data_IF_627468866848
#
_entry.id   IF_627468866848
#
_cell.length_a   1.000
_cell.length_b   1.000
_cell.length_c   1.000
_cell.angle_alpha   90.00
_cell.angle_beta   90.00
_cell.angle_gamma   90.00
#
_symmetry.space_group_name_H-M   'P 1'
#
loop_
_entity.id
_entity.type
_entity.pdbx_description
1 polymer ?
#
# COMPACT_ATOMS: atom_id res chain seq x y z
N UNK A 1 24.20 34.09 -20.66
CA UNK A 1 23.47 34.17 -19.78
C UNK A 1 22.11 33.26 -20.25
N UNK A 2 21.68 32.13 -20.26
CA UNK A 2 20.45 31.78 -20.86
C UNK A 2 19.17 32.23 -20.54
N UNK A 3 18.58 32.46 -20.62
CA UNK A 3 17.25 33.22 -20.54
C UNK A 3 16.34 31.83 -19.86
N UNK A 4 15.88 31.73 -18.27
CA UNK A 4 15.04 31.06 -18.01
C UNK A 4 13.60 31.72 -18.82
N UNK A 5 13.30 30.88 -19.60
CA UNK A 5 11.53 30.38 -20.14
C UNK A 5 10.73 30.74 -18.99
N UNK A 6 10.10 31.94 -18.56
CA UNK A 6 9.05 31.73 -17.65
C UNK A 6 8.23 31.03 -18.36
N UNK A 7 7.76 29.56 -17.27
CA UNK A 7 6.59 28.87 -17.60
C UNK A 7 5.21 29.30 -18.06
N UNK A 8 4.76 28.87 -18.45
CA UNK A 8 2.71 30.10 -18.86
C UNK A 8 2.43 28.93 -18.04
N UNK A 9 1.41 29.77 -17.68
CA UNK A 9 0.31 29.26 -16.38
C UNK A 9 -1.06 28.69 -16.69
N UNK A 10 -1.02 27.66 -16.52
CA UNK A 10 -2.51 26.98 -17.13
C UNK A 10 -3.42 26.73 -15.47
N UNK A 11 -4.19 27.06 -15.46
CA UNK A 11 -5.50 27.21 -14.82
C UNK A 11 -6.63 26.33 -15.28
N UNK A 12 -6.66 25.16 -14.54
CA UNK A 12 -7.54 24.16 -14.60
C UNK A 12 -8.82 23.82 -13.44
N UNK A 13 -9.79 24.66 -14.24
CA UNK A 13 -11.32 25.36 -13.65
C UNK A 13 -12.10 23.98 -14.03
N UNK A 14 -12.11 23.43 -15.15
CA UNK A 14 -13.12 22.28 -15.28
C UNK A 14 -12.71 20.89 -15.34
N UNK A 15 -13.18 19.88 -15.42
CA UNK A 15 -12.26 18.71 -15.34
C UNK A 15 -12.13 18.11 -16.83
N UNK A 16 -10.56 17.91 -16.06
CA UNK A 16 -9.97 17.35 -17.42
C UNK A 16 -9.42 16.48 -17.19
N UNK A 17 -8.98 15.96 -18.50
CA UNK A 17 -7.57 14.58 -19.06
C UNK A 17 -6.52 14.81 -19.41
N UNK A 18 -5.56 14.16 -18.83
CA UNK A 18 -4.11 14.55 -19.51
C UNK A 18 -3.40 12.81 -19.54
N UNK A 19 -3.82 12.74 -21.17
CA UNK A 19 -3.41 11.27 -21.71
C UNK A 19 -1.73 11.78 -21.82
N UNK A 20 -0.89 10.04 -21.50
CA UNK A 20 0.25 9.78 -21.52
C UNK A 20 0.93 10.76 -22.87
N UNK A 21 0.49 10.72 -24.27
CA UNK A 21 0.75 11.22 -25.12
C UNK A 21 0.25 12.49 -25.02
N UNK A 22 -0.01 13.38 -24.42
CA UNK A 22 -1.00 14.97 -24.26
C UNK A 22 0.33 16.05 -23.11
N UNK A 23 1.12 16.09 -23.87
CA UNK A 23 2.03 17.11 -23.31
C UNK A 23 1.61 18.70 -23.21
N UNK A 24 0.41 18.99 -23.13
CA UNK A 24 -0.04 20.36 -23.36
C UNK A 24 0.00 20.90 -21.67
N UNK A 25 0.58 20.72 -20.91
CA UNK A 25 0.91 20.75 -19.52
C UNK A 25 2.08 21.22 -19.06
N UNK A 26 2.92 20.55 -20.08
CA UNK A 26 4.45 20.32 -19.63
C UNK A 26 5.19 21.06 -19.79
N UNK A 27 5.93 21.65 -19.02
CA UNK A 27 6.72 22.68 -18.56
C UNK A 27 6.25 23.75 -18.13
N UNK A 28 4.77 23.70 -17.52
CA UNK A 28 3.94 24.66 -16.90
C UNK A 28 3.68 24.98 -16.33
N UNK A 29 3.48 26.12 -15.17
CA UNK A 29 2.50 26.62 -13.75
C UNK A 29 1.38 25.69 -13.71
N UNK A 30 1.04 24.57 -12.98
CA UNK A 30 -0.35 24.64 -13.13
C UNK A 30 -1.55 24.36 -11.98
N UNK A 31 -2.27 24.89 -11.99
CA UNK A 31 -3.71 25.44 -10.95
C UNK A 31 -4.60 24.79 -11.08
N UNK A 32 -5.01 23.56 -10.13
CA UNK A 32 -6.09 23.31 -10.33
C UNK A 32 -7.37 23.87 -9.63
N UNK A 33 -8.01 24.42 -9.59
CA UNK A 33 -8.74 25.40 -9.05
C UNK A 33 -10.10 24.39 -9.33
N UNK A 34 -10.57 24.44 -7.54
CA UNK A 34 -12.06 23.23 -7.20
C UNK A 34 -12.44 22.73 -8.82
N UNK A 35 -11.62 21.74 -9.44
CA UNK A 35 -11.60 20.92 -10.70
C UNK A 35 -10.81 19.40 -10.30
N UNK A 36 -11.12 18.42 -11.04
CA UNK A 36 -10.73 17.63 -11.35
C UNK A 36 -9.52 17.30 -12.58
N UNK A 37 -8.26 17.29 -12.31
CA UNK A 37 -7.21 16.68 -13.18
C UNK A 37 -6.86 15.27 -13.18
N UNK A 38 -7.48 14.72 -14.19
CA UNK A 38 -6.68 13.24 -14.21
C UNK A 38 -5.78 13.38 -15.04
N UNK A 39 -4.72 12.41 -14.83
CA UNK A 39 -3.51 12.24 -15.60
C UNK A 39 -2.55 11.34 -15.27
N UNK A 40 -2.63 10.74 -16.33
CA UNK A 40 -1.87 9.37 -16.62
C UNK A 40 -0.66 9.12 -17.41
N UNK A 41 0.49 8.28 -16.47
CA UNK A 41 2.12 7.98 -17.25
C UNK A 41 3.02 9.14 -16.76
N UNK A 42 3.70 9.07 -17.11
CA UNK A 42 4.82 10.36 -16.98
C UNK A 42 4.00 11.84 -17.28
N UNK A 43 4.68 12.50 -16.21
CA UNK A 43 4.24 14.75 -17.06
C UNK A 43 4.92 14.85 -16.27
N UNK A 44 5.75 16.28 -16.29
CA UNK A 44 6.70 17.13 -15.97
C UNK A 44 6.37 18.51 -16.20
N UNK A 45 5.74 18.87 -14.96
CA UNK A 45 5.29 20.35 -14.41
C UNK A 45 6.28 21.43 -14.29
N UNK A 46 6.07 22.62 -14.41
CA UNK A 46 6.83 23.53 -13.88
C UNK A 46 6.82 23.82 -12.23
N UNK A 47 5.66 24.40 -11.65
CA UNK A 47 4.86 24.11 -10.76
C UNK A 47 3.40 23.42 -10.69
N UNK A 48 2.78 22.45 -9.68
CA UNK A 48 1.08 21.97 -9.36
C UNK A 48 1.01 23.03 -8.23
N UNK A 49 -0.04 23.77 -8.21
CA UNK A 49 -0.73 24.10 -6.87
C UNK A 49 -2.15 23.90 -7.51
N UNK A 50 -2.98 23.09 -5.95
CA UNK A 50 -4.10 22.36 -5.77
C UNK A 50 -4.86 23.41 -5.29
N UNK A 51 -5.85 24.25 -5.02
CA UNK A 51 -6.71 25.08 -4.23
C UNK A 51 -7.84 24.85 -4.36
N UNK A 52 -9.22 25.33 -3.62
CA UNK A 52 -10.86 25.20 -3.49
C UNK A 52 -10.88 23.97 -3.81
N UNK A 53 -10.38 23.07 -3.08
CA UNK A 53 -11.01 21.37 -3.29
C UNK A 53 -10.61 21.06 -4.63
N UNK A 54 -9.54 21.32 -5.15
CA UNK A 54 -9.03 20.97 -6.45
C UNK A 54 -8.06 19.34 -6.41
N UNK A 55 -8.59 18.61 -7.35
CA UNK A 55 -8.19 17.01 -7.12
C UNK A 55 -7.36 17.05 -7.61
N UNK A 56 -6.15 15.86 -7.82
CA UNK A 56 -5.28 15.64 -9.22
C UNK A 56 -5.86 13.59 -8.73
N UNK A 57 -5.73 13.17 -9.61
CA UNK A 57 -5.99 12.02 -9.67
C UNK A 57 -5.38 11.02 -11.01
N UNK A 58 -5.66 9.36 -11.27
CA UNK A 58 -4.97 9.21 -12.56
C UNK A 58 -6.18 8.06 -12.58
N UNK A 59 -6.19 7.43 -14.01
CA UNK A 59 -7.05 6.38 -14.55
C UNK A 59 -7.18 5.13 -13.25
N UNK A 60 -8.35 4.80 -13.38
CA UNK A 60 -8.92 4.02 -12.96
C UNK A 60 -8.55 2.56 -13.29
N UNK A 61 -7.31 1.68 -12.47
CA UNK A 61 -7.00 0.43 -13.19
C UNK A 61 -5.12 0.76 -13.09
N UNK A 62 -4.98 2.15 -13.33
CA UNK A 62 -3.80 2.27 -14.07
C UNK A 62 -3.99 2.83 -15.67
N UNK A 63 -2.76 2.58 -16.07
CA UNK A 63 -2.55 2.56 -17.53
C UNK A 63 -1.38 1.86 -17.56
N UNK A 64 -1.31 0.60 -18.50
CA UNK A 64 -0.28 -0.18 -19.20
C UNK A 64 0.84 1.00 -20.43
N UNK A 65 1.60 1.55 -19.94
CA UNK A 65 2.63 2.72 -20.88
C UNK A 65 2.69 1.15 -22.15
N UNK A 66 3.24 2.33 -22.90
CA UNK A 66 3.95 1.86 -24.15
C UNK A 66 5.83 0.80 -23.61
N UNK A 67 5.63 -0.51 -23.52
CA UNK A 67 7.03 -1.13 -23.33
C UNK A 67 6.70 -1.34 -21.97
N UNK A 68 5.86 -1.85 -21.27
CA UNK A 68 5.37 -2.11 -20.24
C UNK A 68 4.40 -3.13 -19.96
N UNK A 69 5.09 -3.85 -18.72
CA UNK A 69 3.51 -5.64 -18.57
C UNK A 69 2.68 -5.25 -17.83
N UNK A 70 2.71 -4.12 -16.65
CA UNK A 70 1.73 -3.90 -15.71
C UNK A 70 1.28 -2.57 -15.63
N UNK A 71 0.21 -1.92 -15.28
CA UNK A 71 -0.33 -0.85 -15.14
C UNK A 71 0.37 -0.51 -14.00
N UNK A 72 0.73 1.45 -14.29
CA UNK A 72 1.16 1.91 -13.29
C UNK A 72 0.24 3.17 -13.06
N UNK A 73 0.56 4.02 -11.89
CA UNK A 73 -0.57 4.97 -11.54
C UNK A 73 -0.15 6.13 -12.19
N UNK A 74 0.24 7.55 -11.22
CA UNK A 74 0.36 8.77 -12.03
C UNK A 74 1.72 8.65 -11.15
N UNK A 75 2.53 8.81 -12.61
CA UNK A 75 3.61 9.98 -11.93
C UNK A 75 3.92 11.43 -12.69
N UNK A 76 4.33 12.32 -11.77
CA UNK A 76 4.45 13.60 -11.56
C UNK A 76 5.99 14.50 -11.46
N UNK A 77 7.20 14.66 -12.27
CA UNK A 77 8.23 15.36 -12.17
C UNK A 77 7.55 17.12 -12.37
N UNK A 78 7.77 17.81 -10.62
CA UNK A 78 7.67 18.90 -10.81
C UNK A 78 8.97 19.38 -10.85
N UNK A 79 9.43 20.49 -11.34
CA UNK A 79 10.80 20.86 -11.08
C UNK A 79 10.92 22.09 -10.21
N UNK A 80 9.61 22.39 -9.72
CA UNK A 80 9.86 23.77 -8.80
C UNK A 80 8.94 23.00 -7.70
N UNK A 81 7.85 23.92 -7.19
CA UNK A 81 7.20 23.61 -5.79
C UNK A 81 5.82 22.85 -6.16
N UNK A 82 5.62 21.75 -5.01
CA UNK A 82 4.08 21.40 -4.77
C UNK A 82 3.46 22.02 -3.89
N UNK A 83 2.20 22.89 -4.61
CA UNK A 83 1.44 23.15 -2.91
C UNK A 83 -0.16 22.64 -2.89
N UNK A 84 -0.93 22.35 -1.63
CA UNK A 84 -1.57 21.23 -1.46
C UNK A 84 -2.30 22.09 -0.50
N UNK A 85 -3.28 23.00 -0.92
CA UNK A 85 -4.15 23.99 -0.05
C UNK A 85 -5.02 23.09 1.02
N UNK A 86 -5.52 22.95 2.58
CA UNK A 86 -6.59 22.54 2.97
C UNK A 86 -7.72 21.95 2.19
N UNK A 87 -8.12 21.03 2.22
CA UNK A 87 -9.49 20.44 1.65
C UNK A 87 -9.47 19.65 0.09
N UNK A 88 -8.12 20.27 -0.57
CA UNK A 88 -7.32 19.87 -1.99
C UNK A 88 -6.66 18.61 -1.94
N UNK A 89 -6.81 17.75 -3.08
CA UNK A 89 -6.06 16.01 -2.88
C UNK A 89 -5.29 15.90 -4.08
N UNK A 90 -4.32 15.15 -3.74
CA UNK A 90 -3.82 14.15 -4.76
C UNK A 90 -4.22 12.85 -4.49
N UNK A 91 -5.15 12.42 -5.11
CA UNK A 91 -6.25 11.25 -5.11
C UNK A 91 -5.95 9.70 -5.60
N UNK A 92 -5.55 8.59 -5.89
CA UNK A 92 -5.47 7.79 -5.77
C UNK A 92 -6.55 6.59 -5.13
N UNK A 93 -7.56 7.16 -4.60
CA UNK A 93 -8.12 5.56 -3.61
C UNK A 93 -8.90 5.18 -4.74
N UNK A 94 -9.04 3.67 -4.24
CA UNK A 94 -9.85 2.62 -5.51
C UNK A 94 -9.48 3.26 -6.86
N UNK A 95 -7.79 3.36 -6.87
CA UNK A 95 -7.79 3.81 -8.48
C UNK A 95 -6.60 2.34 -8.59
N UNK A 96 -6.64 1.28 -8.14
CA UNK A 96 -5.49 -0.06 -8.11
C UNK A 96 -6.39 -1.34 -8.85
N UNK A 97 -6.18 -1.92 -8.63
CA UNK A 97 -6.46 -3.23 -9.43
C UNK A 97 -7.95 -3.73 -8.69
N UNK A 98 -8.81 -4.21 -10.00
CA UNK A 98 -10.12 -4.40 -9.72
C UNK A 98 -10.45 -5.40 -8.90
N UNK A 99 -11.72 -6.29 -8.66
CA UNK A 99 -12.14 -7.30 -7.38
C UNK A 99 -11.06 -8.34 -7.88
N UNK A 100 -10.80 -9.28 -6.88
CA UNK A 100 -10.33 -10.38 -6.95
C UNK A 100 -9.12 -10.07 -7.92
N UNK A 101 -8.28 -9.36 -8.32
CA UNK A 101 -7.30 -9.32 -9.28
C UNK A 101 -6.19 -8.49 -9.12
N UNK A 102 -5.19 -8.57 -9.65
CA UNK A 102 -3.86 -7.95 -9.20
C UNK A 102 -2.82 -9.32 -8.44
N UNK A 103 -1.33 -8.72 -8.06
CA UNK A 103 -0.75 -9.88 -7.76
C UNK A 103 -0.99 -10.17 -6.09
N UNK A 104 -1.51 -9.79 -5.47
CA UNK A 104 -2.15 -9.97 -4.29
C UNK A 104 -3.36 -9.66 -4.00
N UNK A 105 -4.32 -10.36 -5.40
CA UNK A 105 -6.03 -10.43 -4.77
C UNK A 105 -6.54 -11.19 -3.73
N UNK A 106 -7.24 -10.77 -3.16
CA UNK A 106 -8.42 -11.57 -2.26
C UNK A 106 -9.26 -13.03 -3.24
N UNK A 107 -9.09 -13.62 -2.31
CA UNK A 107 -9.81 -15.15 -2.50
C UNK A 107 -11.03 -15.21 -2.81
N UNK A 108 -11.85 -15.63 -3.67
CA UNK A 108 -13.41 -15.12 -3.78
C UNK A 108 -13.99 -16.54 -3.63
N UNK A 109 -14.83 -16.41 -2.83
CA UNK A 109 -15.85 -17.87 -2.22
C UNK A 109 -16.85 -16.74 -2.05
N UNK A 110 -17.80 -17.88 -1.11
CA UNK A 110 -18.73 -17.58 -0.27
C UNK A 110 -18.66 -16.28 0.69
N UNK A 111 -17.67 -17.08 1.50
CA UNK A 111 -16.73 -15.37 2.13
C UNK A 111 -15.55 -15.43 1.70
N UNK A 112 -15.25 -13.90 1.38
CA UNK A 112 -14.15 -13.50 0.54
C UNK A 112 -12.75 -13.69 1.08
N UNK A 113 -11.63 -13.06 0.96
CA UNK A 113 -10.35 -12.47 1.62
C UNK A 113 -9.91 -11.58 0.86
N UNK A 114 -9.69 -10.33 2.03
CA UNK A 114 -9.28 -9.32 1.43
C UNK A 114 -7.79 -9.02 0.29
N UNK A 115 -7.79 -8.12 -0.22
CA UNK A 115 -6.60 -7.83 -1.06
C UNK A 115 -5.21 -7.21 -0.47
N UNK A 116 -4.15 -7.13 -1.35
CA UNK A 116 -3.12 -7.60 -0.57
C UNK A 116 -2.48 -6.50 -0.72
N UNK A 117 -1.19 -5.59 -0.71
CA UNK A 117 -0.25 -5.27 -1.21
C UNK A 117 1.15 -4.75 -0.03
N UNK A 118 1.68 -4.17 0.38
CA UNK A 118 2.35 -4.87 1.52
C UNK A 118 2.19 -5.32 2.71
N UNK A 119 0.66 -4.96 3.37
CA UNK A 119 0.49 -5.85 4.29
C UNK A 119 -0.48 -6.91 3.03
N UNK A 120 -0.55 -8.29 4.09
CA UNK A 120 -1.13 -9.25 3.62
C UNK A 120 -3.07 -9.02 3.75
N UNK A 121 -3.45 -9.28 3.07
CA UNK A 121 -5.09 -9.10 3.27
C UNK A 121 -5.42 -10.40 4.37
N UNK A 122 -6.82 -10.11 4.71
CA UNK A 122 -7.47 -10.64 6.00
C UNK A 122 -7.63 -11.57 5.25
N UNK A 123 -8.15 -12.86 5.90
CA UNK A 123 -8.93 -13.74 5.92
C UNK A 123 -10.53 -13.80 5.92
N UNK A 124 -10.91 -14.90 5.25
CA UNK A 124 -12.49 -14.65 5.54
C UNK A 124 -13.11 -15.18 6.95
N UNK A 125 -14.12 -15.23 7.37
CA UNK A 125 -14.56 -16.10 9.14
C UNK A 125 -14.44 -17.52 8.52
N UNK A 126 -14.40 -18.21 7.62
CA UNK A 126 -15.27 -19.66 7.19
C UNK A 126 -14.03 -20.21 7.09
N UNK A 127 -12.73 -20.08 6.82
CA UNK A 127 -11.69 -20.79 5.68
C UNK A 127 -11.81 -22.31 5.92
N UNK A 128 -12.59 -22.91 6.71
CA UNK A 128 -12.51 -24.40 7.57
C UNK A 128 -13.67 -24.78 6.42
N UNK A 129 -14.31 -24.22 6.27
CA UNK A 129 -15.64 -24.63 4.87
C UNK A 129 -14.84 -23.94 3.32
N UNK A 130 -14.59 -22.91 3.79
CA UNK A 130 -14.23 -22.07 2.09
C UNK A 130 -13.36 -21.63 2.22
N UNK A 131 -12.25 -22.74 1.98
CA UNK A 131 -10.97 -22.63 2.14
C UNK A 131 -10.56 -21.54 0.86
N UNK A 132 -10.72 -20.78 -0.11
CA UNK A 132 -10.45 -20.27 -1.20
C UNK A 132 -10.71 -18.73 -0.74
N UNK A 133 -11.60 -18.77 0.11
CA UNK A 133 -11.30 -17.20 1.11
C UNK A 133 -10.18 -16.53 1.48
N UNK A 134 -9.03 -16.92 1.42
CA UNK A 134 -7.98 -16.65 1.95
C UNK A 134 -7.56 -15.20 1.45
N UNK A 135 -6.78 -14.44 2.63
CA UNK A 135 -6.09 -13.19 2.27
C UNK A 135 -5.12 -13.33 0.80
N UNK A 136 -4.85 -12.11 0.14
CA UNK A 136 -4.21 -12.09 -0.77
C UNK A 136 -2.35 -12.01 0.06
N UNK A 137 -1.64 -12.40 -0.80
CA UNK A 137 0.02 -11.78 -0.19
C UNK A 137 0.18 -10.80 -0.66
N UNK A 138 1.02 -10.14 0.13
CA UNK A 138 1.86 -8.57 -0.27
C UNK A 138 2.63 -8.93 -1.58
N UNK A 139 3.25 -7.86 -1.76
CA UNK A 139 4.42 -7.64 -3.26
C UNK A 139 4.37 -5.98 -2.96
N UNK A 140 5.26 -5.53 -4.11
CA UNK A 140 6.22 -4.64 -4.52
C UNK A 140 7.48 -4.49 -3.55
N UNK A 141 7.85 -3.01 -4.07
CA UNK A 141 9.10 -2.50 -3.57
C UNK A 141 9.00 -1.47 -2.11
N UNK A 142 9.73 -1.99 -1.32
CA UNK A 142 9.58 -0.97 0.10
C UNK A 142 10.56 0.57 -0.55
N UNK A 143 11.49 0.02 -1.63
CA UNK A 143 12.29 1.43 -1.12
C UNK A 143 11.72 2.83 -2.87
N UNK A 144 11.20 1.87 -3.82
CA UNK A 144 10.89 2.38 -4.80
C UNK A 144 8.88 1.59 -5.42
N UNK A 145 8.02 2.45 -4.31
CA UNK A 145 6.79 2.08 -4.52
C UNK A 145 6.02 2.23 -5.32
N UNK A 146 5.76 1.91 -6.56
CA UNK A 146 5.03 2.41 -7.65
C UNK A 146 3.80 1.38 -7.96
N UNK A 147 4.18 0.00 -7.64
CA UNK A 147 2.76 -0.41 -7.72
C UNK A 147 1.58 -0.98 -7.32
N UNK A 148 0.25 -0.79 -8.24
CA UNK A 148 -1.17 -0.34 -7.60
C UNK A 148 -1.46 -1.50 -6.33
N UNK A 149 -2.31 -1.04 -5.68
CA UNK A 149 -3.06 -1.73 -4.42
C UNK A 149 -3.43 -3.13 -5.20
N UNK A 150 -4.59 -4.22 -4.72
CA UNK A 150 -5.32 -5.11 -5.51
C UNK A 150 -6.43 -5.25 -4.93
N UNK A 151 -7.50 -5.51 -5.52
CA UNK A 151 -8.76 -5.60 -5.66
C UNK A 151 -8.93 -6.85 -4.43
N UNK A 152 -9.96 -6.66 -3.63
CA UNK A 152 -10.26 -7.88 -2.54
C UNK A 152 -11.52 -9.28 -2.98
N UNK A 153 -11.49 -10.10 -2.83
CA UNK A 153 -12.12 -11.10 -2.92
C UNK A 153 -13.37 -10.96 -3.67
N UNK A 154 -14.03 -11.38 -4.08
CA UNK A 154 -15.90 -11.57 -4.33
C UNK A 154 -16.07 -12.41 -4.39
N UNK A 155 -17.43 -11.97 -3.11
CA UNK A 155 -18.51 -13.38 -2.72
C UNK A 155 -19.20 -13.70 -4.11
N UNK A 156 -19.14 -14.85 -3.81
CA UNK A 156 -19.80 -16.26 -5.24
C UNK A 156 -20.98 -16.22 -4.78
N UNK A 157 -21.62 -16.22 -3.30
CA UNK A 157 -22.92 -16.51 -3.37
C UNK A 157 -23.99 -15.23 -3.37
N UNK A 158 -23.27 -13.96 -3.58
CA UNK A 158 -24.78 -13.19 -3.95
C UNK A 158 -23.81 -12.11 -5.20
N UNK A 159 -23.14 -13.19 -5.93
CA UNK A 159 -22.22 -12.76 -7.01
C UNK A 159 -21.94 -11.10 -6.62
N UNK A 160 -21.22 -10.78 -5.50
CA UNK A 160 -20.78 -9.04 -5.33
C UNK A 160 -19.65 -8.83 -5.22
N UNK A 161 -18.84 -8.42 -6.10
CA UNK A 161 -17.42 -7.99 -6.08
C UNK A 161 -16.33 -7.04 -5.02
N UNK A 162 -15.78 -7.58 -4.78
CA UNK A 162 -14.69 -6.89 -3.36
C UNK A 162 -14.55 -5.70 -3.60
N UNK A 163 -13.94 -4.81 -2.66
CA UNK A 163 -13.27 -3.48 -2.91
C UNK A 163 -12.14 -3.39 -3.80
N UNK A 164 -12.06 -2.33 -4.09
CA UNK A 164 -10.76 -2.01 -5.28
C UNK A 164 -9.49 -1.71 -4.85
N UNK A 165 -8.61 -2.04 -5.16
CA UNK A 165 -7.48 -1.78 -4.45
C UNK A 165 -7.26 -0.17 -4.61
N UNK A 166 -6.04 0.39 -3.77
CA UNK A 166 -5.79 1.80 -3.98
C UNK A 166 -4.65 2.27 -5.20
N UNK A 167 -4.25 3.38 -5.81
CA UNK A 167 -3.81 3.26 -6.97
C UNK A 167 -2.31 3.57 -6.61
N UNK A 168 -1.23 4.01 -7.17
CA UNK A 168 -0.05 4.44 -7.31
C UNK A 168 0.07 6.00 -7.38
N UNK A 169 0.88 7.11 -6.59
CA UNK A 169 1.23 7.99 -6.72
C UNK A 169 2.97 8.39 -7.01
N UNK A 170 3.54 8.58 -7.26
CA UNK A 170 4.78 8.84 -8.03
C UNK A 170 5.24 10.56 -7.96
N UNK A 171 5.57 11.11 -6.75
CA UNK A 171 6.13 12.77 -7.18
C UNK A 171 7.70 12.89 -7.01
N UNK A 172 8.23 13.52 -7.91
CA UNK A 172 8.99 14.04 -7.97
C UNK A 172 9.38 15.51 -7.87
N UNK A 173 9.79 16.23 -6.69
CA UNK A 173 9.67 17.95 -6.54
C UNK A 173 11.09 18.39 -6.48
N UNK A 174 11.13 19.56 -7.07
CA UNK A 174 12.51 19.76 -7.33
C UNK A 174 12.43 20.84 -5.71
N UNK A 175 11.73 21.45 -5.84
CA UNK A 175 11.79 22.45 -4.51
C UNK A 175 10.36 21.93 -3.53
N UNK A 176 10.11 22.23 -2.97
CA UNK A 176 8.80 22.44 -1.51
C UNK A 176 7.93 21.69 -2.24
N UNK A 177 7.55 20.84 -0.99
CA UNK A 177 6.39 19.86 -1.52
C UNK A 177 5.09 19.85 -0.10
N UNK A 178 4.67 21.07 -0.23
CA UNK A 178 3.64 21.72 1.12
C UNK A 178 2.52 20.49 1.13
N UNK A 179 1.92 20.15 1.87
CA UNK A 179 1.08 19.58 1.97
C UNK A 179 0.52 19.71 3.28
N UNK A 180 -0.95 20.94 2.62
CA UNK A 180 -1.93 20.87 4.07
C UNK A 180 -3.12 20.76 3.91
N UNK A 181 -3.21 19.80 2.16
CA UNK A 181 -4.56 18.94 2.38
C UNK A 181 -4.23 17.52 2.32
N UNK A 182 -4.67 16.53 1.10
CA UNK A 182 -4.13 15.29 1.55
C UNK A 182 -3.70 14.86 0.03
N UNK A 183 -2.70 13.77 0.46
CA UNK A 183 -2.09 12.86 -0.65
C UNK A 183 -2.12 11.09 -0.29
N UNK A 184 -3.43 10.67 -1.02
CA UNK A 184 -4.30 9.70 -0.64
C UNK A 184 -4.29 8.06 -1.89
N UNK A 185 -4.10 7.11 -1.47
CA UNK A 185 -4.09 6.35 -2.17
C UNK A 185 -4.74 5.06 -1.31
N UNK A 186 -5.78 4.83 -0.87
CA UNK A 186 -6.57 4.35 0.19
C UNK A 186 -7.34 3.16 -0.54
N UNK A 187 -7.44 1.75 -0.12
CA UNK A 187 -7.94 1.01 -0.47
C UNK A 187 -9.38 0.99 -0.54
N UNK A 188 -10.49 -0.01 -0.91
CA UNK A 188 -11.95 -0.09 -1.10
C UNK A 188 -12.32 -0.25 0.00
N UNK A 189 -13.40 -0.15 0.52
CA UNK A 189 -14.18 -1.31 1.74
C UNK A 189 -14.87 -2.24 1.07
N UNK A 190 -15.33 -3.25 1.56
CA UNK A 190 -16.60 -4.64 1.05
C UNK A 190 -18.15 -3.00 0.58
N UNK A 191 -17.63 -4.17 -0.95
CA UNK A 191 -19.14 -3.82 -1.23
C UNK A 191 -20.66 -4.20 -0.93
N UNK A 192 -20.72 -5.62 0.10
CA UNK A 192 -21.63 -6.16 0.09
C UNK A 192 -21.29 -7.35 1.20
N UNK A 193 -22.06 -7.95 1.43
CA UNK A 193 -21.78 -9.19 2.85
C UNK A 193 -20.98 -9.91 3.35
N UNK A 194 -20.09 -10.35 2.25
CA UNK A 194 -19.04 -11.36 2.75
C UNK A 194 -18.01 -10.96 1.36
N UNK A 195 -18.02 -9.40 0.97
CA UNK A 195 -16.67 -9.61 -0.18
C UNK A 195 -15.88 -8.78 0.63
N UNK A 196 -14.58 -9.05 0.22
CA UNK A 196 -13.40 -8.88 0.48
C UNK A 196 -13.62 -7.58 0.38
N UNK A 197 -12.24 -6.61 1.57
CA UNK A 197 -12.00 -5.38 0.42
C UNK A 197 -11.08 -5.70 0.02
N UNK A 198 -10.43 -4.05 -0.33
CA UNK A 198 -9.51 -3.76 -1.19
C UNK A 198 -8.15 -3.30 -0.66
N UNK A 199 -6.57 -3.62 -1.09
CA UNK A 199 -5.95 -3.13 0.12
C UNK A 199 -5.48 -1.57 -0.71
N UNK A 200 -3.97 -1.44 0.52
CA UNK A 200 -3.92 0.05 0.09
C UNK A 200 -2.85 0.17 -0.79
N UNK A 201 -2.52 0.97 -1.20
CA UNK A 201 -1.86 1.58 -3.02
C UNK A 201 -0.61 2.10 -2.25
N UNK A 202 0.06 2.58 -3.25
CA UNK A 202 1.24 3.19 -3.54
C UNK A 202 1.60 5.05 -3.29
N UNK A 203 2.34 4.94 -2.45
CA UNK A 203 3.00 7.21 -2.62
C UNK A 203 4.14 6.87 -2.58
N UNK A 204 4.82 7.59 -3.28
CA UNK A 204 6.68 7.77 -3.45
C UNK A 204 6.30 9.08 -3.56
N UNK A 205 7.13 9.96 -2.50
CA UNK A 205 7.71 11.26 -2.71
C UNK A 205 8.92 11.71 -2.15
N UNK A 206 9.48 12.40 -3.17
CA UNK A 206 10.78 12.42 -3.43
C UNK A 206 10.91 14.42 -3.46
N UNK A 207 11.35 14.58 -2.31
CA UNK A 207 11.35 16.20 -2.97
C UNK A 207 12.57 16.74 -1.81
N UNK A 208 12.53 18.07 -2.51
CA UNK A 208 14.01 18.89 -1.56
C UNK A 208 13.17 19.22 -0.42
N UNK A 209 12.59 19.95 0.15
CA UNK A 209 11.79 20.38 1.35
C UNK A 209 9.95 19.61 1.67
N UNK A 210 9.63 18.49 2.36
CA UNK A 210 8.68 18.26 2.81
C UNK A 210 8.27 19.13 3.86
N UNK A 211 6.65 19.78 3.57
CA UNK A 211 5.93 20.64 4.73
C UNK A 211 4.64 20.64 5.03
N UNK A 212 3.98 21.13 5.44
CA UNK A 212 2.30 21.23 5.82
C UNK A 212 2.00 20.65 6.87
N UNK A 213 1.09 19.92 7.32
CA UNK A 213 0.39 19.60 8.15
C UNK A 213 -0.97 18.90 7.85
N UNK A 214 -1.33 18.96 6.57
CA UNK A 214 -2.13 17.76 5.66
C UNK A 214 -1.94 16.32 5.99
N UNK A 215 -1.93 15.30 5.73
CA UNK A 215 -2.45 13.78 5.32
C UNK A 215 -1.60 13.15 4.22
N UNK A 216 -0.95 12.09 4.26
CA UNK A 216 -0.21 11.39 4.00
C UNK A 216 -0.77 9.54 3.63
N UNK A 217 -1.86 8.83 3.03
CA UNK A 217 -2.20 7.82 3.62
C UNK A 217 -2.58 6.65 2.73
N UNK A 218 -2.49 5.74 2.80
CA UNK A 218 -2.00 4.26 2.28
C UNK A 218 -2.98 3.23 2.75
N UNK A 219 -3.97 3.54 3.54
CA UNK A 219 -4.62 2.38 4.18
C UNK A 219 -5.17 1.67 3.66
N UNK A 220 -5.53 0.28 3.69
CA UNK A 220 -6.36 -0.80 3.47
C UNK A 220 -8.03 -0.65 3.41
N UNK A 221 -9.15 -0.48 2.61
CA UNK A 221 -10.29 -0.76 2.84
C UNK A 221 -10.77 -1.80 3.94
N UNK A 222 -11.93 -0.93 4.21
CA UNK A 222 -12.65 -1.90 5.97
C UNK A 222 -13.38 -3.50 5.00
N UNK A 223 -13.18 -4.33 5.70
CA UNK A 223 -14.43 -5.66 5.25
C UNK A 223 -15.29 -5.63 6.13
N UNK A 224 -16.05 -6.97 6.27
CA UNK A 224 -17.14 -7.01 7.26
C UNK A 224 -16.86 -8.22 8.04
N UNK A 225 -17.54 -7.89 9.29
CA UNK A 225 -17.51 -9.63 10.36
C UNK A 225 -17.23 -10.48 9.63
N UNK A 226 -17.49 -10.89 7.88
CA UNK A 226 -17.62 -12.16 7.55
C UNK A 226 -16.39 -12.09 6.22
N UNK A 227 -15.73 -10.97 5.78
CA UNK A 227 -14.87 -11.38 4.89
C UNK A 227 -13.93 -10.41 5.23
N UNK A 228 -12.31 -10.60 4.67
CA UNK A 228 -11.16 -9.87 5.24
C UNK A 228 -10.77 -8.70 4.95
N UNK A 229 -10.49 -7.62 5.79
CA UNK A 229 -9.99 -6.90 5.51
C UNK A 229 -8.62 -6.25 4.73
N UNK A 230 -8.48 -5.25 3.76
CA UNK A 230 -7.33 -4.82 2.87
C UNK A 230 -6.22 -4.77 3.99
N UNK A 231 -5.21 -5.15 3.28
CA UNK A 231 -4.03 -5.07 3.64
C UNK A 231 -3.21 -3.45 3.37
N UNK A 232 -2.16 -3.18 4.23
CA UNK A 232 -1.97 -1.32 3.98
C UNK A 232 -0.79 -1.30 2.71
N UNK A 233 -0.97 -0.23 2.51
CA UNK A 233 -0.24 0.07 0.98
C UNK A 233 1.09 0.07 1.30
N UNK A 234 1.71 1.10 0.39
CA UNK A 234 3.49 1.37 0.71
C UNK A 234 3.50 3.07 0.52
N UNK A 235 4.34 3.28 1.41
CA UNK A 235 4.72 4.98 1.56
C UNK A 235 5.99 4.96 1.56
N UNK A 236 6.37 6.07 0.86
CA UNK A 236 8.41 6.43 1.08
C UNK A 236 8.16 8.01 0.81
N UNK A 237 8.58 8.54 1.43
CA UNK A 237 9.03 10.24 1.78
C UNK A 237 10.59 9.79 1.39
N UNK A 238 11.12 10.51 0.48
CA UNK A 238 12.58 10.98 0.13
C UNK A 238 12.80 12.29 0.53
N UNK A 239 13.44 13.25 1.33
CA UNK A 239 13.51 14.53 1.55
C UNK A 239 14.88 14.88 1.71
N UNK A 240 14.96 16.68 1.58
CA UNK A 240 16.18 16.91 1.93
C UNK A 240 16.18 17.51 3.32
N UNK A 241 14.78 17.99 3.78
CA UNK A 241 14.59 18.58 4.78
C UNK A 241 13.31 18.50 4.98
N UNK A 242 12.81 18.39 6.29
CA UNK A 242 11.38 18.12 6.51
C UNK A 242 10.92 18.43 7.67
N UNK A 243 9.68 20.18 7.56
CA UNK A 243 9.03 20.43 8.37
C UNK A 243 7.98 19.76 8.90
N UNK A 244 7.23 18.83 7.77
CA UNK A 244 6.03 18.22 8.27
C UNK A 244 5.75 17.51 9.45
N UNK A 245 4.59 17.84 9.75
CA UNK A 245 3.81 17.61 10.84
C UNK A 245 2.75 16.54 10.83
N UNK A 246 2.31 16.55 9.87
CA UNK A 246 1.27 15.94 9.71
C UNK A 246 1.01 14.46 9.65
N UNK A 247 -0.15 13.57 9.90
CA UNK A 247 -0.24 12.25 9.71
C UNK A 247 0.33 11.38 8.55
N UNK A 248 1.20 10.00 8.89
CA UNK A 248 1.49 9.45 7.61
C UNK A 248 0.78 8.04 8.64
N UNK A 249 -0.27 7.11 7.27
CA UNK A 249 -0.44 6.21 7.48
C UNK A 249 -0.37 4.81 6.47
N UNK A 250 -0.09 3.64 7.04
CA UNK A 250 -0.65 2.77 5.41
C UNK A 250 -0.69 1.54 6.27
N UNK A 251 -2.00 1.50 7.49
CA UNK A 251 -2.75 0.66 8.02
C UNK A 251 -3.41 -0.52 7.02
N UNK A 252 -3.38 -1.74 7.66
CA UNK A 252 -4.62 -3.00 7.03
C UNK A 252 -5.83 -2.20 7.72
N UNK A 253 -6.45 -2.27 6.65
CA UNK A 253 -8.05 -2.38 7.53
C UNK A 253 -8.60 -3.46 7.89
N UNK A 254 -9.89 -3.03 8.72
CA UNK A 254 -10.53 -4.01 9.79
C UNK A 254 -11.27 -4.96 8.56
N UNK A 255 -11.46 -6.46 9.25
CA UNK A 255 -12.34 -7.43 9.02
C UNK A 255 -12.51 -8.53 9.83
N UNK A 256 -13.11 -9.60 9.21
CA UNK A 256 -13.31 -10.93 10.06
C UNK A 256 -11.66 -11.59 10.76
N UNK A 257 -10.92 -10.77 9.86
CA UNK A 257 -9.33 -10.79 10.19
C UNK A 257 -9.05 -9.55 9.38
N UNK A 258 -8.57 -8.60 10.46
CA UNK A 258 -7.97 -7.67 9.44
C UNK A 258 -6.74 -7.53 8.57
N UNK A 259 -6.77 -6.66 7.70
CA UNK A 259 -5.27 -6.60 7.21
C UNK A 259 -4.00 -6.27 7.93
N UNK A 260 -3.01 -6.70 7.12
CA UNK A 260 -1.33 -6.97 8.00
C UNK A 260 -1.48 -5.20 7.30
N UNK A 261 -0.57 -4.50 8.39
CA UNK A 261 0.52 -3.84 8.47
C UNK A 261 0.59 -3.35 6.97
N UNK A 262 0.93 -2.03 6.10
CA UNK A 262 1.63 -1.82 5.30
C UNK A 262 3.12 -1.27 5.99
N UNK A 263 3.79 -0.50 4.78
CA UNK A 263 5.23 -0.15 5.05
C UNK A 263 5.16 1.09 4.79
N UNK A 264 5.78 2.45 5.68
CA UNK A 264 6.18 3.93 5.85
C UNK A 264 7.94 3.78 5.66
N UNK A 265 8.53 4.28 4.64
CA UNK A 265 9.68 4.35 5.01
C UNK A 265 9.83 6.27 4.51
N UNK A 266 10.97 6.64 5.52
CA UNK A 266 11.38 7.65 5.85
C UNK A 266 12.93 7.83 5.73
N UNK A 267 13.55 9.05 4.48
CA UNK A 267 14.63 8.95 3.90
C UNK A 267 14.98 9.85 4.06
N UNK A 268 15.79 10.80 4.98
CA UNK A 268 16.62 12.29 4.66
C UNK A 268 18.02 12.18 4.21
N UNK A 269 17.91 11.94 3.05
CA UNK A 269 18.67 12.03 1.54
C UNK A 269 20.05 12.65 1.87
N UNK A 270 20.05 13.62 2.80
CA UNK A 270 21.16 14.82 3.69
C UNK A 270 21.49 14.46 4.64
N UNK A 271 21.12 13.85 5.09
CA UNK A 271 21.07 13.92 7.25
C UNK A 271 21.56 13.02 7.26
N UNK A 272 22.42 12.58 6.52
CA UNK A 272 23.38 11.09 6.86
C UNK A 272 23.65 10.52 7.90
N UNK A 273 22.18 10.26 8.42
CA UNK A 273 21.46 8.88 9.15
C UNK A 273 20.83 7.81 8.09
N UNK A 274 21.22 6.42 8.45
CA UNK A 274 20.19 5.50 7.81
C UNK A 274 18.46 5.93 7.72
N UNK A 275 17.93 5.82 6.70
CA UNK A 275 16.56 5.75 6.45
C UNK A 275 15.66 4.81 7.44
N UNK A 276 14.66 5.36 7.97
CA UNK A 276 13.08 4.62 8.66
C UNK A 276 12.41 3.69 8.05
N UNK A 277 12.33 2.66 8.30
CA UNK A 277 11.07 1.88 7.61
C UNK A 277 10.27 1.34 9.31
N UNK A 278 8.90 2.15 9.15
CA UNK A 278 8.00 1.87 10.09
C UNK A 278 7.11 0.84 9.88
N UNK A 279 6.71 -0.04 10.42
CA UNK A 279 5.63 -1.12 10.29
C UNK A 279 4.87 -0.77 11.63
N UNK A 280 3.82 -0.38 11.15
CA UNK A 280 2.63 0.25 12.45
C UNK A 280 1.05 -0.36 12.01
N UNK A 281 0.45 -0.77 12.79
CA UNK A 281 -1.29 -1.66 12.21
C UNK A 281 -2.30 -0.94 13.11
N UNK A 282 -1.80 0.35 13.73
CA UNK A 282 -3.24 1.25 14.96
C UNK A 282 -3.45 0.47 16.10
N UNK A 283 -2.40 -0.30 16.45
CA UNK A 283 -3.10 -1.20 17.70
C UNK A 283 -4.30 -2.08 17.60
N UNK A 284 -3.79 -2.57 16.02
CA UNK A 284 -4.65 -4.05 15.76
C UNK A 284 -4.16 -5.02 16.48
N UNK A 285 -5.54 -6.04 17.02
CA UNK A 285 -5.15 -7.38 17.89
C UNK A 285 -5.28 -8.22 16.95
N UNK A 286 -5.16 -7.96 15.57
CA UNK A 286 -5.40 -9.56 14.78
C UNK A 286 -3.73 -9.52 13.96
N UNK A 287 -3.72 -10.92 13.25
CA UNK A 287 -2.86 -10.90 13.22
C UNK A 287 -1.99 -11.28 12.00
N UNK A 288 -2.71 -10.37 10.92
CA UNK A 288 -1.93 -10.33 9.42
C UNK A 288 -0.97 -10.10 9.52
N UNK A 289 -0.23 -10.01 8.23
CA UNK A 289 1.13 -9.56 8.51
C UNK A 289 1.41 -8.92 7.28
N UNK A 290 2.57 -8.19 7.71
CA UNK A 290 3.90 -7.56 6.67
C UNK A 290 3.86 -8.60 6.36
N UNK A 291 4.44 -9.17 5.37
CA UNK A 291 4.74 -10.40 4.85
C UNK A 291 6.55 -9.84 4.01
N UNK A 292 7.48 -10.95 4.52
CA UNK A 292 8.82 -11.20 4.39
C UNK A 292 8.64 -12.06 3.46
N UNK A 293 8.31 -12.26 2.59
CA UNK A 293 8.22 -13.67 1.75
C UNK A 293 9.45 -14.01 0.86
N UNK A 294 10.58 -14.54 1.06
CA UNK A 294 11.62 -14.57 0.45
C UNK A 294 13.19 -14.04 1.00
N UNK A 295 14.16 -13.75 -0.12
CA UNK A 295 14.83 -12.85 0.77
C UNK A 295 15.00 -11.27 0.59
N UNK A 296 14.19 -10.35 2.03
CA UNK A 296 14.05 -9.03 1.93
C UNK A 296 15.09 -8.42 2.54
N UNK A 297 15.79 -7.64 1.57
CA UNK A 297 16.83 -6.18 1.90
C UNK A 297 16.17 -5.29 2.26
N UNK A 298 16.82 -4.84 3.76
CA UNK A 298 15.99 -3.61 3.65
C UNK A 298 17.01 -2.65 4.71
N UNK A 299 17.28 -1.79 3.86
CA UNK A 299 18.74 -0.28 3.37
C UNK A 299 18.36 0.90 4.46
N UNK A 300 17.45 0.11 5.40
CA UNK A 300 16.87 1.31 6.68
C UNK A 300 17.05 0.74 8.23
N UNK A 301 16.79 1.01 9.31
CA UNK A 301 16.32 1.28 10.71
C UNK A 301 14.94 0.95 10.00
N UNK A 302 14.54 -0.32 10.96
CA UNK A 302 12.97 -1.35 10.94
C UNK A 302 12.37 -0.87 12.37
N UNK A 303 11.43 -0.80 12.32
CA UNK A 303 10.52 -0.33 13.53
C UNK A 303 9.57 -0.96 13.53
N UNK A 304 8.91 -2.32 13.86
CA UNK A 304 7.68 -3.41 14.32
C UNK A 304 6.92 -2.52 15.47
N UNK A 305 5.97 -2.63 15.38
CA UNK A 305 5.00 -1.45 16.52
C UNK A 305 3.17 -1.61 16.25
N UNK A 306 2.92 -1.21 17.18
CA UNK A 306 1.61 -1.18 17.47
C UNK A 306 0.33 -1.86 16.79
N UNK A 307 0.40 -3.42 17.26
CA UNK A 307 -0.28 -4.36 16.70
C UNK A 307 0.60 -4.77 15.35
N UNK A 308 1.23 -4.11 14.68
CA UNK A 308 2.22 -5.00 13.32
C UNK A 308 2.63 -6.07 13.11
N UNK A 309 2.78 -6.86 12.89
CA UNK A 309 3.59 -8.55 12.63
C UNK A 309 4.30 -8.76 11.21
N UNK A 310 5.75 -8.67 10.91
CA UNK A 310 6.41 -9.10 10.38
C UNK A 310 6.38 -10.82 10.44
N UNK A 311 6.34 -11.28 9.21
CA UNK A 311 6.73 -13.29 9.02
C UNK A 311 6.85 -13.11 7.70
N UNK A 312 6.36 -15.01 7.38
CA UNK A 312 6.13 -15.14 6.03
C UNK A 312 5.13 -15.53 5.70
N UNK A 313 4.40 -15.64 3.90
CA UNK A 313 3.31 -16.49 4.04
C UNK A 313 3.39 -17.52 4.28
N UNK A 314 1.93 -18.49 4.70
CA UNK A 314 2.52 -20.11 4.92
C UNK A 314 2.98 -20.38 3.82
N UNK A 315 3.00 -21.92 3.94
CA UNK A 315 3.97 -23.09 2.80
C UNK A 315 5.02 -22.25 2.16
N UNK A 316 5.89 -21.21 2.44
CA UNK A 316 7.22 -20.71 2.42
C UNK A 316 8.12 -22.10 3.47
N UNK A 317 9.25 -22.09 3.00
CA UNK A 317 10.55 -22.60 3.55
C UNK A 317 10.74 -21.46 5.25
N UNK A 318 10.57 -20.26 4.71
CA UNK A 318 10.99 -19.55 5.63
C UNK A 318 11.06 -18.02 5.34
N UNK A 319 11.66 -16.75 6.78
CA UNK A 319 11.19 -15.49 6.58
C UNK A 319 13.07 -15.32 6.52
N UNK A 320 13.18 -14.74 5.32
CA UNK A 320 14.66 -14.07 5.09
C UNK A 320 14.74 -12.49 5.07
N UNK A 321 14.96 -12.19 6.33
CA UNK A 321 15.14 -10.83 6.63
C UNK A 321 16.58 -10.17 6.82
N UNK A 322 17.21 -9.58 5.89
CA UNK A 322 18.70 -8.76 6.27
C UNK A 322 18.31 -7.23 6.29
N UNK A 323 18.86 -6.81 7.68
CA UNK A 323 18.48 -5.42 7.96
C UNK A 323 19.81 -4.65 8.04
N UNK A 324 19.76 -3.90 6.96
CA UNK A 324 21.14 -3.12 6.91
C UNK A 324 21.33 -2.09 7.73
N UNK A 325 21.01 -1.38 8.94
CA UNK A 325 20.51 -1.17 10.21
C UNK A 325 20.19 -1.37 11.39
N UNK A 326 19.40 -0.60 12.21
CA UNK A 326 18.59 -1.61 13.40
C UNK A 326 17.57 -1.89 13.18
N UNK A 327 17.23 -2.95 13.70
CA UNK A 327 15.74 -3.68 14.10
C UNK A 327 15.02 -3.68 15.48
N UNK A 328 14.33 -2.96 15.45
CA UNK A 328 13.54 -2.45 16.54
C UNK A 328 12.11 -3.51 16.62
N UNK A 329 11.79 -3.84 17.71
CA UNK A 329 10.24 -4.49 17.97
C UNK A 329 9.76 -3.34 19.12
N UNK A 330 8.66 -2.65 18.79
CA UNK A 330 8.14 -2.26 19.54
C UNK A 330 7.12 -2.55 20.39
N UNK A 331 6.20 -1.40 21.22
CA UNK A 331 5.10 -2.39 21.64
C UNK A 331 3.94 -2.60 20.80
N UNK A 332 3.75 -4.10 21.55
CA UNK A 332 2.42 -4.98 20.40
C UNK A 332 3.47 -5.00 18.91
N UNK A 333 4.30 -4.90 18.78
CA UNK A 333 5.02 -5.35 17.15
C UNK A 333 5.46 -6.90 17.51
N UNK A 334 5.50 -7.67 17.03
CA UNK A 334 6.18 -8.62 16.60
C UNK A 334 6.53 -9.07 15.42
N UNK A 335 7.75 -10.87 15.60
CA UNK A 335 8.06 -11.35 14.63
C UNK A 335 7.47 -12.60 14.93
N UNK A 336 6.11 -13.09 13.95
CA UNK A 336 5.37 -14.09 13.78
C UNK A 336 5.28 -15.16 12.92
N UNK A 337 5.92 -16.37 12.90
CA UNK A 337 5.85 -17.40 12.13
C UNK A 337 5.32 -18.65 12.99
N UNK A 338 4.43 -18.44 14.00
CA UNK A 338 3.35 -19.41 14.42
C UNK A 338 2.31 -19.83 13.10
N UNK A 339 2.22 -21.55 13.33
CA UNK A 339 1.12 -22.05 12.33
C UNK A 339 1.81 -22.31 10.98
N UNK A 340 2.65 -21.43 10.80
CA UNK A 340 3.55 -21.70 9.05
C UNK A 340 4.31 -22.37 8.88
N UNK A 341 4.42 -23.43 9.80
CA UNK A 341 5.22 -24.85 9.05
C UNK A 341 4.17 -25.24 8.68
N UNK A 342 4.10 -26.83 8.46
CA UNK A 342 3.64 -28.34 7.79
C UNK A 342 3.00 -28.35 8.43
N UNK A 343 1.53 -28.55 7.54
CA UNK A 343 0.51 -29.23 7.89
C UNK A 343 0.15 -30.41 8.90
N UNK A 344 -1.15 -30.59 9.74
CA UNK A 344 -1.23 -32.12 10.40
C UNK A 344 -0.83 -33.17 9.90
N UNK A 345 -0.05 -34.37 10.04
CA UNK A 345 0.54 -35.70 9.40
C UNK A 345 1.43 -34.93 8.18
N UNK A 346 2.06 -33.71 8.23
CA UNK A 346 3.29 -33.60 7.17
C UNK A 346 4.37 -33.52 7.77
N UNK A 347 5.44 -33.18 7.51
CA UNK A 347 6.77 -32.72 7.60
C UNK A 347 7.36 -34.05 7.98
N UNK A 348 9.16 -34.02 8.45
CA UNK A 348 9.96 -34.15 8.49
C UNK A 348 9.92 -35.49 10.20
N UNK A 349 9.27 -34.41 10.80
CA UNK A 349 8.97 -34.77 12.49
C UNK A 349 7.51 -35.11 12.52
N UNK A 350 6.79 -35.11 11.40
CA UNK A 350 5.39 -35.81 11.73
C UNK A 350 4.99 -36.84 13.20
N UNK A 351 4.05 -36.77 13.88
CA UNK A 351 3.98 -37.77 14.71
C UNK A 351 2.99 -38.83 14.17
N UNK A 352 3.09 -40.20 15.02
CA UNK A 352 2.60 -41.20 14.10
C UNK A 352 1.27 -41.14 14.52
N UNK A 353 0.46 -41.61 13.15
CA UNK A 353 -1.08 -41.47 13.40
C UNK A 353 -1.56 -43.03 13.85
N UNK A 354 -2.67 -43.18 14.59
CA UNK A 354 -3.67 -44.10 15.33
C UNK A 354 -5.06 -43.89 15.21
N UNK A 355 -5.87 -44.70 15.24
CA UNK A 355 -7.56 -44.31 14.72
C UNK A 355 -7.88 -43.77 16.09
N UNK A 356 -7.37 -43.81 16.94
CA UNK A 356 -7.94 -43.39 18.43
C UNK A 356 -6.84 -42.09 19.26
N UNK A 357 -5.71 -42.30 18.74
CA UNK A 357 -4.69 -41.40 19.39
C UNK A 357 -3.61 -41.44 18.55
N UNK A 358 -2.92 -40.06 18.39
CA UNK A 358 -2.12 -39.68 17.82
C UNK A 358 -0.53 -39.20 18.66
N UNK A 359 0.67 -38.92 18.39
CA UNK A 359 1.63 -38.81 18.83
C UNK A 359 1.96 -37.48 18.43
N UNK A 360 2.57 -36.44 18.94
CA UNK A 360 2.61 -35.04 18.86
C UNK A 360 3.71 -35.38 17.75
N UNK A 361 3.85 -34.21 16.70
CA UNK A 361 4.92 -33.74 16.30
C UNK A 361 6.52 -33.11 17.17
N UNK A 362 7.58 -33.44 16.05
CA UNK A 362 9.07 -33.37 17.09
C UNK A 362 9.10 -32.30 15.78
N UNK A 363 10.48 -30.98 16.37
CA UNK A 363 10.98 -30.38 15.44
C UNK A 363 12.14 -29.83 16.67
N UNK A 364 13.40 -29.87 16.39
CA UNK A 364 14.13 -29.68 17.73
C UNK A 364 14.12 -30.38 19.04
N UNK A 365 12.96 -30.59 19.49
CA UNK A 365 12.86 -32.07 20.66
C UNK A 365 11.81 -33.41 20.02
N UNK A 366 11.51 -34.22 20.53
CA UNK A 366 10.98 -34.39 20.35
C UNK A 366 9.25 -34.69 20.75
N UNK A 367 7.99 -35.08 19.68
CA UNK A 367 7.04 -35.21 20.04
C UNK A 367 6.22 -36.70 20.93
N UNK A 368 5.57 -36.26 22.01
CA UNK A 368 5.22 -36.73 22.86
C UNK A 368 3.40 -37.39 22.89
#
# INVERSE_FOLDING_TARGET
>A
MGTAAQAGTVVISVDTFIGCDDGSIDGMDVVVDGAMLTIDCDHTLASLTLVNNGVVTHTSGGIIPPGETEPVGMHLTVTGDISIEGGSLIRANRRGFASASGPGGGGSDDYAGGGAHAGAGGDSSSLASYPDGRGGSSYGSVHEPVSLGSGGGRDTNNAVGGGRGGGAIRLTVGGTCLIDGSVEALGGDSNGSQAGAGAGGSIWIACGTLAGSGQIVADGGIGTSQSGGGGGGRIALEYEMSTFIGPVSAFGGMGSVDGGAGTVLLDNRTGGGTAMLVIDNNASTDRALTEINGEVVVTADVLVTNGAHIGHATGLQGAHLTVNGSLEIGEGGSVDIRLRGHGAGEGPGTGSQGTNYAGGAGHGGAGG
#
